data_IF_388469477093
#
_entry.id   IF_388469477093
#
_cell.length_a   1.000
_cell.length_b   1.000
_cell.length_c   1.000
_cell.angle_alpha   90.00
_cell.angle_beta   90.00
_cell.angle_gamma   90.00
#
_symmetry.space_group_name_H-M   'P 1'
#
loop_
_entity.id
_entity.type
_entity.pdbx_description
1 polymer ?
#
# COMPACT_ATOMS: atom_id res chain seq x y z
N UNK A 1 35.59 -8.51 4.64
CA UNK A 1 35.16 -7.62 3.73
C UNK A 1 33.82 -8.10 3.07
N UNK A 2 33.26 -7.00 3.87
CA UNK A 2 31.65 -7.04 4.26
C UNK A 2 31.43 -6.03 3.55
N UNK A 3 30.21 -6.88 2.24
CA UNK A 3 30.16 -6.09 1.49
C UNK A 3 28.18 -5.37 2.00
N UNK A 4 28.37 -3.97 2.38
CA UNK A 4 26.86 -3.57 3.13
C UNK A 4 26.16 -3.45 2.09
N UNK A 5 25.21 -3.98 2.54
CA UNK A 5 23.48 -4.01 2.57
C UNK A 5 22.91 -2.33 2.10
N UNK A 6 23.25 -2.13 0.74
CA UNK A 6 23.04 -0.99 -0.08
C UNK A 6 21.52 -1.06 -0.90
N UNK A 7 20.79 -2.24 -0.44
CA UNK A 7 19.69 -2.23 -1.22
C UNK A 7 18.43 -1.47 -0.34
N UNK A 8 18.63 0.19 -1.17
CA UNK A 8 17.58 0.84 -1.70
C UNK A 8 16.47 0.91 -0.42
N UNK A 9 16.90 2.03 -0.09
CA UNK A 9 16.10 3.47 0.62
C UNK A 9 15.54 4.13 -0.27
N UNK A 10 15.56 3.59 -1.86
CA UNK A 10 14.97 4.63 -2.68
C UNK A 10 13.75 4.12 -3.21
N UNK A 11 13.18 3.14 -2.74
CA UNK A 11 11.58 2.94 -2.75
C UNK A 11 10.87 3.75 -1.82
N UNK A 12 11.86 4.32 -1.07
CA UNK A 12 10.82 4.78 0.42
C UNK A 12 10.25 6.25 -0.08
N UNK A 13 10.80 7.11 -1.08
CA UNK A 13 10.53 8.44 -1.21
C UNK A 13 9.90 8.53 -2.47
N UNK A 14 9.49 7.76 -2.98
CA UNK A 14 8.64 8.36 -4.14
C UNK A 14 6.65 8.10 -3.78
N UNK A 15 6.82 7.84 -2.54
CA UNK A 15 5.05 8.57 -2.12
C UNK A 15 5.26 9.47 -0.96
N UNK A 16 6.15 10.23 -1.12
CA UNK A 16 6.13 11.49 0.36
C UNK A 16 5.99 12.92 -1.02
N UNK A 17 5.42 12.36 -2.16
CA UNK A 17 4.86 13.85 -2.66
C UNK A 17 3.76 14.38 -2.24
N UNK A 18 4.30 15.49 -0.94
CA UNK A 18 3.47 16.40 -0.51
C UNK A 18 1.86 16.38 -0.34
N UNK A 19 1.58 15.83 1.34
CA UNK A 19 -0.30 15.67 1.45
C UNK A 19 -0.37 17.23 1.84
N UNK A 20 0.27 18.28 1.52
CA UNK A 20 0.42 19.40 2.15
C UNK A 20 -0.07 20.83 0.77
N UNK A 21 -1.14 20.08 0.26
CA UNK A 21 -1.52 21.14 -0.90
C UNK A 21 -3.03 20.54 -1.92
N UNK A 22 -3.96 20.69 -1.32
CA UNK A 22 -5.76 20.61 -1.33
C UNK A 22 -6.07 20.56 -0.51
N UNK A 23 -6.12 21.29 0.02
CA UNK A 23 -6.93 22.33 1.11
C UNK A 23 -7.70 23.60 0.60
N UNK A 24 -7.83 23.38 -1.03
CA UNK A 24 -8.55 25.04 -1.19
C UNK A 24 -9.12 24.68 -2.90
N UNK A 25 -10.30 24.17 -3.11
CA UNK A 25 -10.91 24.08 -3.34
C UNK A 25 -12.15 23.82 -2.88
N UNK A 26 -12.73 24.80 -1.82
CA UNK A 26 -14.15 25.70 -1.73
C UNK A 26 -14.47 26.34 -2.52
N UNK A 27 -15.09 25.72 -3.56
CA UNK A 27 -16.23 26.72 -3.92
C UNK A 27 -17.77 25.84 -3.47
N UNK A 28 -17.56 26.23 -3.02
CA UNK A 28 -19.52 26.34 -2.72
C UNK A 28 -20.28 25.95 -3.36
N UNK A 29 -21.30 25.46 -2.27
CA UNK A 29 -23.34 25.05 -2.84
C UNK A 29 -23.19 26.17 -4.06
N UNK A 30 -24.01 26.02 -4.88
CA UNK A 30 -24.44 26.90 -5.52
C UNK A 30 -26.05 27.51 -4.73
N UNK A 31 -25.63 28.24 -3.94
CA UNK A 31 -27.03 28.77 -3.21
C UNK A 31 -27.71 28.39 -4.59
N UNK A 32 -29.34 28.55 -4.15
CA UNK A 32 -30.40 29.03 -4.73
C UNK A 32 -30.20 30.40 -5.55
N UNK A 33 -29.54 31.06 -6.63
CA UNK A 33 -29.61 32.20 -6.93
C UNK A 33 -31.05 32.17 -7.71
N UNK A 34 -31.81 33.24 -6.98
CA UNK A 34 -33.15 33.25 -7.30
C UNK A 34 -33.42 33.47 -8.81
N UNK A 35 -34.23 32.84 -8.88
CA UNK A 35 -34.66 33.21 -10.87
C UNK A 35 -34.84 34.53 -11.07
N UNK A 36 -34.14 35.88 -10.98
CA UNK A 36 -34.42 36.56 -11.92
C UNK A 36 -33.71 36.92 -12.98
N UNK A 37 -34.21 36.27 -14.20
CA UNK A 37 -34.25 37.35 -15.56
C UNK A 37 -34.62 36.76 -16.81
N UNK A 38 -35.93 36.81 -16.75
CA UNK A 38 -36.51 37.26 -18.32
C UNK A 38 -37.52 37.75 -18.75
N UNK A 39 -37.55 39.03 -17.89
CA UNK A 39 -38.55 39.60 -18.66
C UNK A 39 -38.65 39.81 -20.29
N UNK A 40 -39.51 39.41 -20.74
CA UNK A 40 -39.35 38.96 -22.49
C UNK A 40 -40.77 40.08 -22.52
N UNK A 41 -40.20 41.41 -22.78
CA UNK A 41 -41.44 42.57 -23.36
C UNK A 41 -41.80 42.09 -24.82
N UNK A 42 -43.01 41.58 -24.91
CA UNK A 42 -43.66 40.65 -26.15
C UNK A 42 -44.30 42.11 -26.77
N UNK A 43 -43.91 42.55 -27.67
CA UNK A 43 -44.81 43.36 -28.35
C UNK A 43 -44.20 42.51 -30.53
N UNK A 44 -44.79 42.27 -30.75
CA UNK A 44 -44.87 41.99 -32.35
C UNK A 44 -46.03 40.91 -32.43
N UNK A 45 -47.00 40.74 -32.92
CA UNK A 45 -47.95 39.78 -33.72
C UNK A 45 -47.19 39.89 -35.00
N UNK A 46 -46.51 38.54 -35.29
CA UNK A 46 -46.01 37.92 -36.37
C UNK A 46 -46.00 36.61 -36.55
N UNK A 47 -46.40 35.62 -37.49
CA UNK A 47 -46.03 33.97 -36.98
C UNK A 47 -44.55 33.42 -37.44
N UNK A 48 -43.30 34.61 -37.89
CA UNK A 48 -42.16 34.31 -37.52
C UNK A 48 -41.60 34.30 -36.31
N UNK A 49 -42.16 35.01 -35.19
CA UNK A 49 -42.22 35.16 -34.16
C UNK A 49 -42.19 34.25 -33.02
N UNK A 50 -43.14 33.18 -33.35
CA UNK A 50 -42.87 31.86 -33.01
C UNK A 50 -42.21 31.13 -33.17
N UNK A 51 -42.00 30.93 -34.44
CA UNK A 51 -40.67 29.95 -34.44
C UNK A 51 -38.90 30.56 -33.89
N UNK A 52 -39.19 31.75 -34.00
CA UNK A 52 -37.40 32.51 -33.22
C UNK A 52 -37.91 32.27 -31.58
N UNK A 53 -39.56 31.96 -30.74
CA UNK A 53 -39.16 32.09 -29.52
C UNK A 53 -39.30 30.38 -29.42
N UNK A 54 -39.42 29.59 -30.13
CA UNK A 54 -39.41 28.39 -29.76
C UNK A 54 -37.99 27.26 -29.63
N UNK A 55 -36.97 28.28 -31.10
CA UNK A 55 -35.57 28.13 -30.67
C UNK A 55 -34.61 28.70 -29.50
N UNK A 56 -35.34 29.90 -29.03
CA UNK A 56 -34.93 30.59 -27.92
C UNK A 56 -34.81 29.60 -26.83
N UNK A 57 -36.33 28.90 -26.58
CA UNK A 57 -36.28 28.16 -25.59
C UNK A 57 -35.63 26.57 -25.32
N UNK A 58 -35.34 25.95 -26.90
CA UNK A 58 -34.67 25.10 -27.32
C UNK A 58 -32.87 25.26 -26.69
N UNK A 59 -32.56 26.33 -26.97
CA UNK A 59 -31.70 26.88 -26.63
C UNK A 59 -30.64 27.19 -25.13
N UNK A 60 -32.41 27.69 -24.37
CA UNK A 60 -32.37 27.86 -22.66
C UNK A 60 -32.35 26.15 -22.40
N UNK A 61 -33.34 25.46 -22.80
CA UNK A 61 -32.92 23.91 -22.40
C UNK A 61 -31.92 22.97 -22.43
N UNK A 62 -31.22 23.93 -23.52
CA UNK A 62 -29.89 22.81 -23.71
C UNK A 62 -28.66 23.47 -22.89
N UNK A 63 -29.01 24.98 -22.20
CA UNK A 63 -28.03 25.25 -21.57
C UNK A 63 -28.01 24.71 -20.14
N UNK A 64 -29.42 24.52 -19.90
CA UNK A 64 -30.11 24.15 -18.28
C UNK A 64 -29.26 22.29 -18.21
N UNK A 65 -29.44 21.88 -18.95
CA UNK A 65 -29.08 20.28 -19.78
C UNK A 65 -28.04 20.22 -19.56
N UNK A 66 -26.79 20.97 -19.99
CA UNK A 66 -25.20 20.96 -20.19
C UNK A 66 -24.96 21.12 -19.12
N UNK A 67 -25.20 22.34 -18.22
CA UNK A 67 -25.29 22.83 -16.99
C UNK A 67 -24.62 21.70 -15.74
N UNK A 68 -25.77 20.87 -16.12
CA UNK A 68 -26.26 19.76 -15.51
C UNK A 68 -25.56 18.52 -15.25
N UNK A 69 -25.38 18.47 -16.70
CA UNK A 69 -24.26 17.12 -17.44
C UNK A 69 -23.08 17.59 -16.60
N UNK A 70 -22.19 19.12 -17.40
CA UNK A 70 -21.28 18.74 -17.07
C UNK A 70 -20.67 18.78 -15.19
N UNK A 71 -21.84 19.70 -14.49
CA UNK A 71 -21.78 19.61 -13.27
C UNK A 71 -21.65 18.31 -12.48
N UNK A 72 -22.51 16.71 -12.92
CA UNK A 72 -22.30 15.33 -12.75
C UNK A 72 -21.28 14.78 -13.48
N UNK A 73 -20.53 15.18 -14.68
CA UNK A 73 -19.45 14.81 -14.85
C UNK A 73 -18.52 15.22 -13.95
N UNK A 74 -18.04 16.44 -13.26
CA UNK A 74 -17.18 17.06 -12.59
C UNK A 74 -17.80 16.41 -11.02
N UNK A 75 -18.56 16.16 -10.73
CA UNK A 75 -19.10 15.01 -9.20
C UNK A 75 -18.67 13.56 -9.38
N UNK A 76 -18.41 12.93 -10.48
CA UNK A 76 -18.25 11.70 -10.92
C UNK A 76 -16.58 11.72 -10.98
N UNK A 77 -16.33 12.96 -11.50
CA UNK A 77 -14.87 12.38 -11.61
C UNK A 77 -14.04 12.81 -10.15
N UNK A 78 -14.56 13.76 -9.39
CA UNK A 78 -14.39 13.95 -8.01
C UNK A 78 -14.16 12.22 -7.32
N UNK A 79 -15.22 12.16 -8.06
CA UNK A 79 -15.34 10.97 -6.51
C UNK A 79 -14.81 10.25 -6.82
N UNK A 80 -14.20 9.27 -8.04
CA UNK A 80 -12.88 8.85 -8.43
C UNK A 80 -11.64 9.07 -7.92
N UNK A 81 -11.54 10.54 -7.80
CA UNK A 81 -10.66 10.51 -7.59
C UNK A 81 -10.32 10.47 -5.96
N UNK A 82 -11.68 11.29 -5.07
CA UNK A 82 -11.70 10.37 -3.66
C UNK A 82 -11.37 9.01 -3.46
N UNK A 83 -11.92 8.42 -4.33
CA UNK A 83 -11.42 6.31 -4.08
C UNK A 83 -10.57 6.26 -4.43
N UNK A 84 -9.72 6.57 -5.45
CA UNK A 84 -8.60 6.66 -5.53
C UNK A 84 -7.25 6.72 -4.59
N UNK A 85 -7.93 8.25 -4.01
CA UNK A 85 -6.53 8.27 -3.13
C UNK A 85 -6.69 7.48 -1.33
N UNK A 86 -8.01 7.25 -1.05
CA UNK A 86 -7.97 6.14 -0.05
C UNK A 86 -7.52 5.17 -0.51
N UNK A 87 -7.34 4.41 -1.98
CA UNK A 87 -7.29 3.03 -2.14
C UNK A 87 -5.11 3.57 -2.22
N UNK A 88 -4.44 4.90 -2.37
CA UNK A 88 -3.56 4.94 -2.19
C UNK A 88 -3.02 5.21 -0.75
N UNK A 89 -3.70 5.57 0.12
CA UNK A 89 -3.47 5.60 1.56
C UNK A 89 -3.86 4.15 2.50
N UNK A 90 -4.54 3.63 1.58
CA UNK A 90 -4.81 2.15 2.63
C UNK A 90 -3.53 1.31 2.02
N UNK A 91 -3.14 1.28 0.64
CA UNK A 91 -2.10 0.54 0.41
C UNK A 91 -0.91 0.92 1.01
N UNK A 92 -0.67 2.22 1.29
CA UNK A 92 0.69 2.59 1.47
C UNK A 92 0.64 2.58 3.66
N UNK A 93 -0.43 2.08 3.91
CA UNK A 93 -0.53 1.99 5.19
C UNK A 93 0.10 0.60 5.53
N UNK A 94 -0.57 -0.33 4.62
CA UNK A 94 -0.54 -1.71 4.22
C UNK A 94 0.98 -2.11 3.98
N UNK A 95 1.52 -1.45 3.44
CA UNK A 95 3.33 -1.61 3.03
C UNK A 95 3.84 -1.36 4.35
N UNK A 96 3.75 -0.16 5.07
CA UNK A 96 4.56 -0.17 5.90
C UNK A 96 4.11 -0.93 6.90
N UNK A 97 2.95 -1.34 7.04
CA UNK A 97 2.73 -2.34 8.15
C UNK A 97 3.19 -3.75 7.67
N UNK A 98 3.74 -4.00 7.06
CA UNK A 98 4.37 -5.43 5.91
C UNK A 98 5.46 -5.40 6.31
N UNK A 99 6.36 -4.05 5.90
CA UNK A 99 7.73 -3.45 6.30
C UNK A 99 8.16 -3.94 7.73
N UNK A 100 7.25 -3.38 8.56
CA UNK A 100 7.68 -3.36 10.02
C UNK A 100 7.70 -4.95 10.55
N UNK A 101 6.90 -5.47 9.80
CA UNK A 101 6.85 -7.40 10.14
C UNK A 101 7.98 -7.94 9.80
N UNK A 102 8.75 -7.33 8.56
CA UNK A 102 9.82 -8.14 7.95
C UNK A 102 10.57 -7.52 8.83
N UNK A 103 10.88 -6.22 9.12
CA UNK A 103 11.93 -6.10 10.54
C UNK A 103 12.01 -6.55 11.68
N UNK A 104 10.78 -7.06 12.10
CA UNK A 104 10.98 -7.48 13.35
C UNK A 104 11.17 -8.69 13.32
N UNK A 105 10.79 -9.94 12.21
CA UNK A 105 10.79 -10.98 12.21
C UNK A 105 12.72 -11.27 11.96
N UNK A 106 13.37 -10.08 11.02
CA UNK A 106 14.64 -10.29 10.76
C UNK A 106 15.27 -10.29 12.43
N UNK A 107 15.04 -9.09 13.40
CA UNK A 107 14.92 -9.01 14.60
C UNK A 107 14.93 -10.37 15.49
N UNK A 108 14.17 -10.87 14.98
CA UNK A 108 13.30 -12.07 15.96
C UNK A 108 14.34 -13.12 15.67
N UNK A 109 14.69 -13.14 14.21
CA UNK A 109 15.27 -14.45 13.48
C UNK A 109 17.25 -14.11 13.94
N UNK A 110 17.37 -13.01 14.30
CA UNK A 110 18.92 -12.48 14.82
C UNK A 110 18.98 -13.60 16.28
N UNK A 111 18.01 -12.94 17.24
CA UNK A 111 17.81 -13.52 18.11
C UNK A 111 17.77 -14.42 18.45
N UNK A 112 16.82 -15.58 17.99
CA UNK A 112 16.96 -16.49 18.06
C UNK A 112 18.41 -17.75 17.36
N UNK A 113 18.48 -17.21 16.63
CA UNK A 113 20.31 -17.62 16.11
C UNK A 113 21.03 -17.45 17.25
N UNK A 114 21.06 -16.22 17.35
CA UNK A 114 22.17 -16.33 18.60
C UNK A 114 21.85 -17.27 19.98
N UNK A 115 20.68 -17.21 20.17
CA UNK A 115 20.70 -18.10 21.31
C UNK A 115 21.04 -19.63 21.00
N UNK A 116 20.62 -19.59 20.23
CA UNK A 116 20.71 -20.84 19.40
C UNK A 116 21.89 -21.82 19.15
N UNK A 117 23.13 -20.54 18.92
CA UNK A 117 24.55 -20.57 18.87
C UNK A 117 25.25 -20.88 20.47
N UNK A 118 24.80 -19.93 21.45
CA UNK A 118 25.42 -19.74 22.72
C UNK A 118 24.63 -21.26 23.38
N UNK A 119 23.12 -21.89 22.87
CA UNK A 119 23.08 -23.37 23.29
C UNK A 119 24.16 -24.44 22.53
N UNK A 120 24.35 -24.44 21.63
CA UNK A 120 25.11 -24.96 21.16
C UNK A 120 26.93 -25.48 21.55
N UNK A 121 27.46 -24.16 21.74
CA UNK A 121 27.96 -24.13 22.80
C UNK A 121 28.29 -24.52 24.03
N UNK A 122 27.41 -24.70 24.38
CA UNK A 122 27.29 -24.89 26.06
C UNK A 122 27.12 -26.62 25.74
N UNK A 123 26.48 -27.06 24.82
CA UNK A 123 26.32 -28.64 25.09
C UNK A 123 27.97 -29.02 24.24
N UNK A 124 28.30 -28.50 23.29
CA UNK A 124 29.86 -28.38 23.03
C UNK A 124 30.75 -28.68 23.98
N UNK A 125 30.61 -27.80 25.28
CA UNK A 125 31.52 -27.67 26.23
C UNK A 125 31.27 -28.84 27.14
N UNK A 126 29.50 -28.67 27.31
CA UNK A 126 29.82 -30.03 28.52
C UNK A 126 30.19 -31.29 27.98
N UNK A 127 29.99 -31.55 27.02
CA UNK A 127 29.96 -32.74 25.66
C UNK A 127 31.63 -33.17 26.28
N UNK A 128 32.45 -31.83 25.78
CA UNK A 128 34.03 -31.96 26.01
C UNK A 128 34.24 -32.65 27.87
N UNK A 129 33.74 -32.02 28.02
CA UNK A 129 33.58 -32.34 29.31
C UNK A 129 33.85 -33.68 30.07
N UNK A 130 32.45 -34.03 29.85
CA UNK A 130 32.26 -35.71 30.42
C UNK A 130 33.00 -36.78 29.28
N UNK A 131 33.39 -35.97 28.05
CA UNK A 131 35.00 -36.87 27.52
C UNK A 131 36.13 -36.66 27.70
N UNK A 132 36.52 -35.62 28.54
CA UNK A 132 37.49 -35.51 28.93
C UNK A 132 37.27 -36.50 30.29
N UNK A 133 36.43 -36.29 31.25
CA UNK A 133 36.76 -37.37 32.64
C UNK A 133 36.09 -38.79 32.16
N UNK A 134 36.17 -39.23 30.86
CA UNK A 134 36.23 -40.62 30.49
C UNK A 134 37.82 -40.77 30.01
N UNK A 135 38.65 -40.41 29.89
CA UNK A 135 40.31 -41.31 29.64
C UNK A 135 40.64 -41.43 30.79
N UNK A 136 40.35 -42.53 31.20
CA UNK A 136 41.54 -43.73 31.95
C UNK A 136 40.44 -44.69 32.64
N UNK A 137 39.56 -45.48 31.70
CA UNK A 137 39.87 -47.19 32.07
C UNK A 137 40.47 -47.86 31.78
N UNK A 138 41.37 -48.73 32.07
CA UNK A 138 42.01 -49.88 31.49
C UNK A 138 41.58 -51.01 31.88
N UNK A 139 40.89 -51.45 30.65
CA UNK A 139 40.07 -52.47 30.88
C UNK A 139 39.03 -53.56 29.45
N UNK A 140 39.86 -54.06 28.88
CA UNK A 140 39.40 -55.13 28.01
C UNK A 140 37.88 -55.08 27.24
N UNK A 141 38.32 -55.55 25.93
CA UNK A 141 37.56 -56.17 25.09
C UNK A 141 36.36 -56.29 24.66
N UNK A 142 35.54 -55.93 23.62
CA UNK A 142 35.67 -56.60 22.65
C UNK A 142 34.97 -56.02 21.35
N UNK A 143 35.50 -56.26 20.60
CA UNK A 143 34.78 -56.08 18.88
C UNK A 143 33.34 -56.22 18.77
N UNK A 144 32.58 -55.45 17.66
CA UNK A 144 31.86 -55.15 17.40
C UNK A 144 31.98 -54.12 15.79
N UNK A 145 32.32 -54.86 14.77
CA UNK A 145 31.80 -54.60 13.05
C UNK A 145 30.76 -54.63 13.09
N UNK A 146 30.55 -53.36 12.88
CA UNK A 146 29.13 -53.44 11.55
C UNK A 146 29.02 -52.14 10.77
N UNK A 147 29.49 -52.64 9.66
CA UNK A 147 29.16 -51.90 8.36
C UNK A 147 28.64 -50.59 8.62
N UNK A 148 29.26 -49.78 7.67
CA UNK A 148 29.11 -48.16 7.06
C UNK A 148 27.53 -48.14 6.12
N UNK A 149 26.54 -47.65 6.64
CA UNK A 149 25.97 -46.83 5.54
C UNK A 149 25.54 -45.49 5.96
N UNK A 150 25.84 -44.31 4.79
CA UNK A 150 25.74 -42.97 4.98
C UNK A 150 24.16 -42.76 4.08
N UNK A 151 23.32 -42.58 4.46
CA UNK A 151 22.18 -41.33 4.06
C UNK A 151 22.90 -40.20 3.76
N UNK A 152 23.01 -39.86 2.38
CA UNK A 152 22.67 -38.56 1.60
C UNK A 152 21.89 -37.12 2.53
N UNK A 153 22.61 -36.34 1.70
CA UNK A 153 22.09 -34.79 2.09
C UNK A 153 21.08 -33.95 1.16
N UNK A 154 20.08 -33.73 1.74
CA UNK A 154 18.85 -33.11 1.01
C UNK A 154 19.66 -32.17 -0.12
N UNK A 155 18.88 -32.22 -0.87
CA UNK A 155 19.27 -31.21 -2.58
C UNK A 155 17.72 -30.42 -1.94
N UNK A 156 18.04 -29.62 -1.91
CA UNK A 156 17.17 -27.84 -2.19
C UNK A 156 16.17 -28.23 -2.82
#
# INVERSE_FOLDING_TARGET
>A
MEAEDQYSSHYFNLFEGDSSQNDQFNLQNPQDGHDQDLHVHDHCDHPEASVVMLDQEKILRRRVSNRESARRTRMRKRKQIEELTMHVEQLTTSNYNLYDKVISLLENNRHILHENSQLKEKVSYFHQYFMEDRVVLPGSMNGCEVTGQSPHQPTW
#
